data_IF_546986276498
#
_entry.id   IF_546986276498
#
_cell.length_a   1.000
_cell.length_b   1.000
_cell.length_c   1.000
_cell.angle_alpha   90.00
_cell.angle_beta   90.00
_cell.angle_gamma   90.00
#
_symmetry.space_group_name_H-M   'P 1'
#
loop_
_entity.id
_entity.type
_entity.pdbx_description
1 polymer ?
#
# COMPACT_ATOMS: atom_id res chain seq x y z
N UNK A 1 33.34 -9.02 -6.73
CA UNK A 1 32.09 -8.46 -6.43
C UNK A 1 31.92 -9.71 -5.86
N UNK A 2 31.34 -9.27 -4.68
CA UNK A 2 30.46 -9.83 -3.76
C UNK A 2 29.25 -10.22 -4.29
N UNK A 3 28.49 -11.41 -3.79
CA UNK A 3 27.19 -11.80 -4.31
C UNK A 3 26.07 -11.05 -3.11
N UNK A 4 25.31 -10.27 -3.72
CA UNK A 4 24.27 -9.40 -2.65
C UNK A 4 23.53 -9.98 -2.43
N UNK A 5 23.64 -9.67 -0.90
CA UNK A 5 22.54 -10.49 0.32
C UNK A 5 20.85 -10.38 -0.44
N UNK A 6 20.29 -11.37 0.31
CA UNK A 6 18.89 -10.71 -0.10
C UNK A 6 17.92 -10.69 0.80
N UNK A 7 18.87 -10.22 2.09
CA UNK A 7 18.34 -9.08 3.10
C UNK A 7 19.15 -7.57 2.62
N UNK A 8 19.61 -7.72 1.84
CA UNK A 8 19.99 -6.12 1.50
C UNK A 8 21.32 -5.34 2.31
N UNK A 9 21.75 -6.42 3.09
CA UNK A 9 22.91 -5.86 4.75
C UNK A 9 24.15 -5.14 4.03
N UNK A 10 24.59 -5.89 2.76
CA UNK A 10 25.94 -6.04 2.57
C UNK A 10 25.62 -5.05 1.22
N UNK A 11 24.61 -4.18 0.35
CA UNK A 11 24.72 -3.50 -0.15
C UNK A 11 25.68 -2.17 -0.19
N UNK A 12 26.64 -2.27 0.75
CA UNK A 12 27.72 -0.76 1.02
C UNK A 12 28.73 -1.69 -0.05
N UNK A 13 28.93 -2.81 0.42
CA UNK A 13 29.85 -3.77 -0.27
C UNK A 13 29.96 -4.12 -1.25
N UNK A 14 28.98 -4.40 -1.94
CA UNK A 14 29.18 -5.08 -3.31
C UNK A 14 29.67 -3.82 -4.56
N UNK A 15 29.80 -2.58 -4.21
CA UNK A 15 30.45 -1.45 -5.08
C UNK A 15 31.93 -1.87 -5.27
N UNK A 16 32.70 -1.74 -6.24
CA UNK A 16 33.99 -1.43 -6.48
C UNK A 16 34.60 -0.91 -5.31
N UNK A 17 35.44 -1.01 -4.96
CA UNK A 17 36.61 -0.44 -4.12
C UNK A 17 37.20 0.79 -4.73
N UNK A 18 37.62 1.10 -5.95
CA UNK A 18 38.03 1.52 -6.71
C UNK A 18 37.20 3.05 -6.46
N UNK A 19 35.60 3.13 -6.32
CA UNK A 19 34.75 4.44 -6.41
C UNK A 19 35.08 5.24 -5.08
N UNK A 20 34.66 6.52 -5.44
CA UNK A 20 34.64 7.22 -4.45
C UNK A 20 33.29 7.15 -3.59
N UNK A 21 33.14 8.13 -2.13
CA UNK A 21 31.69 8.15 -1.48
C UNK A 21 30.60 8.47 -2.36
N UNK A 22 30.72 9.45 -3.42
CA UNK A 22 29.81 10.37 -4.28
C UNK A 22 29.07 9.13 -5.32
N UNK A 23 29.93 8.66 -5.73
CA UNK A 23 30.08 7.51 -7.19
C UNK A 23 28.86 6.17 -6.26
N UNK A 24 29.63 5.62 -5.05
CA UNK A 24 29.02 4.73 -4.28
C UNK A 24 27.38 5.17 -4.03
N UNK A 25 27.29 6.24 -3.83
CA UNK A 25 25.77 7.09 -3.42
C UNK A 25 25.12 7.13 -4.32
N UNK A 26 25.57 7.11 -5.82
CA UNK A 26 24.67 7.30 -6.72
C UNK A 26 24.45 5.66 -7.43
N UNK A 27 25.17 5.08 -7.24
CA UNK A 27 25.39 3.46 -7.59
C UNK A 27 24.68 2.58 -6.31
N UNK A 28 24.13 3.31 -5.07
CA UNK A 28 22.89 2.71 -4.28
C UNK A 28 21.63 3.23 -4.90
N UNK A 29 21.76 4.86 -4.92
CA UNK A 29 20.14 5.00 -5.44
C UNK A 29 19.60 4.58 -6.61
N UNK A 30 20.66 4.22 -7.48
CA UNK A 30 20.58 3.56 -9.06
C UNK A 30 19.81 1.86 -8.66
N UNK A 31 21.03 1.60 -8.08
CA UNK A 31 20.43 -0.19 -7.55
C UNK A 31 19.11 0.01 -7.33
N UNK A 32 18.40 0.86 -5.85
CA UNK A 32 17.54 0.57 -5.38
C UNK A 32 16.21 1.10 -6.09
N UNK A 33 16.31 2.18 -6.97
CA UNK A 33 15.15 2.58 -7.82
C UNK A 33 15.22 1.52 -8.89
N UNK A 34 16.07 0.80 -9.66
CA UNK A 34 15.86 -0.90 -10.01
C UNK A 34 15.52 -1.65 -9.77
N UNK A 35 15.75 -2.07 -8.40
CA UNK A 35 15.29 -3.44 -7.46
C UNK A 35 13.94 -2.72 -7.43
N UNK A 36 13.85 -1.60 -7.00
CA UNK A 36 12.21 -1.12 -7.14
C UNK A 36 11.63 -1.63 -7.98
N UNK A 37 11.48 -0.57 -8.77
CA UNK A 37 11.10 -1.20 -10.29
C UNK A 37 10.44 -2.82 -10.57
N UNK A 38 11.51 -3.57 -10.19
CA UNK A 38 11.60 -5.06 -10.89
C UNK A 38 10.25 -5.98 -9.77
N UNK A 39 10.78 -5.43 -8.61
CA UNK A 39 9.93 -6.17 -7.53
C UNK A 39 8.45 -5.87 -7.23
N UNK A 40 8.09 -4.45 -7.99
CA UNK A 40 6.78 -4.27 -7.87
C UNK A 40 6.38 -4.48 -9.31
N UNK A 41 6.85 -5.00 -10.52
CA UNK A 41 6.55 -5.39 -11.31
C UNK A 41 6.27 -6.89 -10.77
N UNK A 42 7.13 -8.24 -10.01
CA UNK A 42 7.16 -9.02 -10.08
C UNK A 42 6.29 -9.53 -8.84
N UNK A 43 5.71 -8.69 -8.43
CA UNK A 43 4.13 -8.97 -7.14
C UNK A 43 2.86 -8.42 -7.06
N UNK A 44 2.98 -7.27 -8.69
CA UNK A 44 1.90 -6.56 -8.91
C UNK A 44 1.47 -5.45 -8.10
N UNK A 45 2.56 -5.14 -7.10
CA UNK A 45 2.23 -4.18 -5.94
C UNK A 45 3.23 -4.58 -4.77
N UNK A 46 2.77 -4.19 -3.56
CA UNK A 46 3.07 -4.01 -2.19
C UNK A 46 1.84 -5.25 -1.60
N UNK A 47 0.68 -4.76 -1.62
CA UNK A 47 -0.63 -4.83 -0.78
C UNK A 47 -1.58 -5.94 -1.20
N UNK A 48 -2.33 -6.20 -0.46
CA UNK A 48 -3.77 -7.38 -1.03
C UNK A 48 -4.48 -7.08 0.26
N UNK A 49 -5.82 -7.67 -0.86
CA UNK A 49 -7.29 -7.77 0.64
C UNK A 49 -7.05 -8.83 1.16
N UNK A 50 -7.32 -9.46 1.97
CA UNK A 50 -7.24 -10.58 2.49
C UNK A 50 -8.46 -10.90 3.87
N UNK A 51 -9.31 -12.18 3.69
CA UNK A 51 -10.12 -12.05 5.17
C UNK A 51 -9.77 -12.73 5.68
N UNK A 52 -10.61 -11.51 6.68
CA UNK A 52 -9.86 -11.81 8.36
C UNK A 52 -10.92 -12.72 8.48
N UNK A 53 -11.90 -13.50 8.51
CA UNK A 53 -13.06 -14.09 9.42
C UNK A 53 -12.83 -15.61 8.52
N UNK A 54 -12.86 -16.47 9.09
CA UNK A 54 -13.06 -17.93 8.61
C UNK A 54 -14.34 -17.79 7.73
N UNK A 55 -14.23 -18.96 6.50
CA UNK A 55 -15.29 -19.88 6.12
C UNK A 55 -15.13 -21.31 6.09
N UNK A 56 -15.84 -22.21 7.77
CA UNK A 56 -15.82 -23.21 7.34
C UNK A 56 -16.83 -24.53 6.33
N UNK A 57 -17.39 -23.41 5.87
CA UNK A 57 -18.36 -23.86 4.91
C UNK A 57 -19.42 -22.76 3.89
N UNK A 58 -19.59 -23.39 3.08
CA UNK A 58 -20.60 -22.84 2.20
C UNK A 58 -21.56 -21.45 2.59
N UNK A 59 -22.21 -22.22 3.50
CA UNK A 59 -23.24 -21.87 4.47
C UNK A 59 -22.89 -20.90 5.25
N UNK A 60 -21.33 -20.70 5.09
CA UNK A 60 -21.56 -19.20 6.34
C UNK A 60 -21.51 -17.74 5.36
N UNK A 61 -21.26 -18.24 3.67
CA UNK A 61 -21.93 -16.75 3.07
C UNK A 61 -23.12 -16.52 3.35
N UNK A 62 -24.33 -17.11 4.14
CA UNK A 62 -25.35 -16.52 4.48
C UNK A 62 -25.56 -16.00 5.31
N UNK A 63 -24.46 -15.71 6.43
CA UNK A 63 -23.75 -14.90 7.65
C UNK A 63 -23.12 -13.70 7.10
N UNK A 64 -22.03 -13.56 6.50
CA UNK A 64 -21.08 -12.88 5.91
C UNK A 64 -22.01 -11.71 5.16
N UNK A 65 -22.51 -12.37 4.07
CA UNK A 65 -24.02 -11.89 2.91
C UNK A 65 -25.11 -12.29 3.34
N UNK A 66 -26.04 -12.20 2.12
CA UNK A 66 -27.53 -12.15 2.35
C UNK A 66 -27.62 -13.75 2.42
N UNK A 67 -28.84 -14.20 3.96
CA UNK A 67 -29.19 -12.77 3.86
C UNK A 67 -28.75 -11.84 5.62
N UNK A 68 -27.98 -12.87 5.83
CA UNK A 68 -27.86 -11.97 7.17
C UNK A 68 -26.96 -10.70 7.28
N UNK A 69 -26.18 -10.59 6.26
CA UNK A 69 -25.59 -8.88 6.21
C UNK A 69 -26.65 -8.06 6.44
N UNK A 70 -28.04 -8.51 5.92
CA UNK A 70 -29.03 -7.27 6.23
C UNK A 70 -29.55 -6.45 7.93
N UNK A 71 -28.98 -7.32 8.46
CA UNK A 71 -28.96 -7.34 9.96
C UNK A 71 -27.66 -6.22 10.54
N UNK A 72 -26.57 -5.99 10.41
CA UNK A 72 -25.83 -5.26 9.84
C UNK A 72 -25.76 -3.97 9.46
N UNK A 73 -26.19 -3.83 8.40
CA UNK A 73 -26.48 -2.73 7.82
C UNK A 73 -28.29 -2.33 8.42
N UNK A 74 -29.09 -2.73 9.07
CA UNK A 74 -29.95 -2.11 9.93
C UNK A 74 -29.49 -1.50 11.08
N UNK A 75 -28.79 -2.29 11.87
CA UNK A 75 -27.85 -1.56 13.03
C UNK A 75 -27.60 -0.40 12.78
N UNK A 76 -26.35 -0.37 11.62
CA UNK A 76 -25.53 0.86 11.29
C UNK A 76 -26.88 1.86 11.02
N UNK A 77 -27.47 1.57 10.00
CA UNK A 77 -28.52 2.45 9.79
C UNK A 77 -29.21 3.51 11.36
N UNK A 78 -29.78 1.92 12.28
CA UNK A 78 -30.16 3.36 13.71
C UNK A 78 -29.43 3.42 14.57
N UNK A 79 -28.14 2.93 14.24
CA UNK A 79 -26.88 3.48 15.07
C UNK A 79 -26.02 3.89 14.43
N UNK A 80 -24.92 4.64 13.63
CA UNK A 80 -24.03 4.76 12.60
C UNK A 80 -22.67 4.14 13.30
N UNK A 81 -22.61 5.00 14.38
CA UNK A 81 -21.06 4.33 15.62
C UNK A 81 -20.99 2.84 15.50
N UNK A 82 -21.86 1.73 15.63
CA UNK A 82 -21.95 0.40 15.11
C UNK A 82 -21.14 0.02 14.08
N UNK A 83 -20.83 1.32 13.26
CA UNK A 83 -20.11 0.43 12.11
C UNK A 83 -18.54 0.74 12.59
N UNK A 84 -17.97 1.43 13.83
CA UNK A 84 -16.59 1.24 14.26
C UNK A 84 -16.44 -0.57 14.68
N UNK A 85 -17.61 -1.16 15.34
CA UNK A 85 -17.33 -2.46 16.03
C UNK A 85 -17.91 -3.42 15.11
N UNK A 86 -18.48 -3.13 13.84
CA UNK A 86 -19.61 -4.35 12.72
C UNK A 86 -18.79 -4.26 11.64
N UNK A 87 -17.49 -3.38 11.56
CA UNK A 87 -16.93 -3.35 10.11
C UNK A 87 -15.31 -2.65 10.41
N UNK A 88 -14.61 -2.80 9.22
CA UNK A 88 -13.16 -2.76 9.61
C UNK A 88 -12.96 -1.30 9.92
N UNK A 89 -14.18 -0.54 9.64
CA UNK A 89 -13.64 0.94 9.52
C UNK A 89 -13.16 1.24 10.88
N UNK A 90 -13.31 1.06 12.45
CA UNK A 90 -12.28 0.95 13.36
C UNK A 90 -10.90 0.84 12.84
N UNK A 91 -10.34 0.06 12.42
CA UNK A 91 -8.71 -0.02 11.79
C UNK A 91 -8.72 0.29 10.19
N UNK A 92 -9.67 0.83 9.63
CA UNK A 92 -9.34 1.16 8.40
C UNK A 92 -8.57 2.46 7.97
N UNK A 93 -7.40 3.01 7.17
CA UNK A 93 -7.22 3.94 6.91
C UNK A 93 -7.35 4.12 5.48
N UNK A 94 -7.76 5.15 4.97
CA UNK A 94 -7.35 5.77 3.54
C UNK A 94 -6.35 6.85 3.39
N UNK A 95 -5.11 6.49 2.38
CA UNK A 95 -4.31 7.42 2.02
C UNK A 95 -4.52 8.11 1.08
N UNK A 96 -4.58 9.28 1.03
CA UNK A 96 -5.59 9.85 0.27
C UNK A 96 -4.54 10.92 -0.38
N UNK A 97 -4.11 11.47 -1.71
CA UNK A 97 -3.37 12.20 -2.10
C UNK A 97 -4.03 12.34 -3.38
N UNK A 98 -3.40 13.43 -4.06
CA UNK A 98 -4.02 14.26 -5.54
C UNK A 98 -2.74 13.92 -6.67
N UNK A 99 -1.90 13.69 -5.91
CA UNK A 99 -0.21 13.77 -6.47
C UNK A 99 0.58 14.52 -7.18
N UNK A 100 0.02 16.04 -6.87
CA UNK A 100 0.46 16.84 -6.89
C UNK A 100 1.93 17.58 -6.56
N UNK A 101 2.60 16.87 -5.64
CA UNK A 101 3.78 16.97 -5.13
C UNK A 101 4.37 15.32 -4.28
N UNK A 102 4.51 14.15 -5.00
CA UNK A 102 4.99 13.19 -4.56
C UNK A 102 6.88 13.12 -4.16
N UNK A 103 7.06 13.28 -3.21
CA UNK A 103 8.24 13.35 -2.73
C UNK A 103 9.36 14.53 -3.18
N UNK A 104 10.45 14.35 -4.04
CA UNK A 104 11.08 15.51 -4.54
C UNK A 104 10.61 15.62 -6.11
N UNK A 105 9.95 14.57 -6.57
CA UNK A 105 9.32 14.92 -7.99
C UNK A 105 8.07 15.31 -8.70
N UNK A 106 7.57 16.36 -7.86
CA UNK A 106 6.96 17.23 -7.84
C UNK A 106 5.55 16.51 -8.30
N UNK A 107 4.95 17.17 -9.80
CA UNK A 107 3.44 16.81 -10.10
C UNK A 107 3.60 15.75 -10.93
N UNK A 108 3.38 13.78 -10.23
CA UNK A 108 3.41 12.81 -10.76
C UNK A 108 2.08 12.94 -11.85
N UNK A 109 1.48 13.25 -11.96
CA UNK A 109 0.01 13.12 -12.47
C UNK A 109 -0.87 11.87 -11.64
N UNK A 110 -2.19 12.23 -11.21
CA UNK A 110 -3.08 11.39 -10.31
C UNK A 110 -2.89 10.15 -10.40
N UNK A 111 -2.52 9.19 -11.27
CA UNK A 111 -1.89 7.73 -10.26
C UNK A 111 -0.63 7.58 -10.33
N UNK A 112 0.12 8.85 -10.42
CA UNK A 112 1.72 8.59 -9.99
C UNK A 112 2.01 8.80 -8.52
N UNK A 113 1.52 8.89 -7.84
CA UNK A 113 2.06 8.59 -6.23
C UNK A 113 1.15 7.36 -5.50
N UNK A 114 1.04 6.37 -6.61
CA UNK A 114 0.17 4.84 -5.94
C UNK A 114 1.09 4.15 -5.58
N UNK A 115 2.84 4.66 -6.17
CA UNK A 115 3.87 3.93 -5.43
C UNK A 115 4.06 4.17 -4.26
N UNK A 116 3.98 5.36 -4.09
CA UNK A 116 4.56 6.17 -2.35
C UNK A 116 3.09 5.73 -1.37
N UNK A 117 1.74 5.72 -2.13
CA UNK A 117 0.62 5.76 -0.76
C UNK A 117 0.95 4.72 -0.23
N UNK A 118 0.64 3.42 -1.76
CA UNK A 118 0.53 2.11 -1.37
C UNK A 118 1.98 1.54 -0.15
N UNK A 119 3.00 2.45 -0.10
CA UNK A 119 4.17 1.93 0.68
C UNK A 119 3.99 2.69 1.36
N UNK A 120 3.11 3.69 1.83
CA UNK A 120 2.82 3.91 3.09
C UNK A 120 1.63 2.82 3.63
N UNK A 121 1.01 3.02 3.05
CA UNK A 121 -0.15 1.53 3.48
C UNK A 121 0.84 0.59 3.97
N UNK A 122 1.58 -0.56 3.29
CA UNK A 122 2.70 -1.31 3.45
C UNK A 122 2.87 -0.97 5.10
N UNK A 123 3.36 0.31 5.22
CA UNK A 123 4.20 0.94 6.80
C UNK A 123 3.14 0.27 7.43
N UNK A 124 1.95 1.05 7.12
CA UNK A 124 1.24 0.85 8.52
C UNK A 124 0.40 -0.33 8.53
N UNK A 125 0.36 -0.96 8.04
CA UNK A 125 0.23 -2.73 8.35
C UNK A 125 1.24 -3.38 8.91
N UNK A 126 2.44 -3.50 8.38
CA UNK A 126 3.75 -4.01 8.62
C UNK A 126 4.00 -3.60 10.34
N UNK A 127 4.24 -2.25 10.44
CA UNK A 127 4.47 -1.67 11.73
C UNK A 127 3.63 -1.21 12.43
N UNK A 128 2.50 -0.97 12.21
CA UNK A 128 1.34 -0.46 12.74
C UNK A 128 0.35 -1.67 13.18
N UNK A 129 -0.13 -2.59 12.80
CA UNK A 129 -1.35 -3.22 12.56
C UNK A 129 -2.17 -2.54 11.67
N UNK A 130 -2.60 -1.93 10.97
CA UNK A 130 -3.56 -0.58 10.38
C UNK A 130 -3.74 -1.23 9.09
N UNK A 131 -5.16 -1.54 8.59
CA UNK A 131 -5.29 -1.65 7.62
C UNK A 131 -5.31 -0.28 6.63
N UNK A 132 -4.66 -0.12 5.60
CA UNK A 132 -4.84 0.95 4.73
C UNK A 132 -4.78 0.54 3.21
N UNK A 133 -5.54 1.44 2.88
CA UNK A 133 -5.48 1.53 1.07
C UNK A 133 -4.97 2.49 0.71
N UNK A 134 -4.33 2.88 -0.62
CA UNK A 134 -4.15 4.31 -1.19
C UNK A 134 -4.79 4.17 -2.28
N UNK A 135 -5.67 5.94 -2.06
CA UNK A 135 -6.59 6.56 -3.14
C UNK A 135 -5.81 7.55 -3.54
N UNK A 136 -5.31 7.79 -4.62
CA UNK A 136 -4.96 8.94 -5.33
C UNK A 136 -6.03 8.83 -6.51
N UNK A 137 -6.31 10.18 -6.32
CA UNK A 137 -7.37 11.33 -7.67
C UNK A 137 -6.67 12.24 -7.84
N UNK A 138 -7.56 12.33 -9.13
CA UNK A 138 -7.51 13.35 -9.57
C UNK A 138 -8.24 14.48 -8.91
N UNK A 139 -7.82 16.07 -8.74
CA UNK A 139 -8.13 17.04 -7.93
C UNK A 139 -7.98 17.96 -9.23
N UNK A 140 -8.17 17.90 -10.44
CA UNK A 140 -7.69 19.28 -10.70
C UNK A 140 -9.25 19.83 -11.85
N UNK A 141 -10.58 19.88 -11.38
CA UNK A 141 -11.71 19.71 -11.83
C UNK A 141 -12.08 19.51 -13.09
N UNK A 142 -11.55 18.93 -13.69
CA UNK A 142 -11.48 18.91 -15.37
C UNK A 142 -12.98 17.89 -15.30
N UNK A 143 -13.79 18.25 -15.60
CA UNK A 143 -15.12 17.54 -16.19
C UNK A 143 -14.60 16.80 -17.20
N UNK A 144 -14.21 15.02 -16.87
CA UNK A 144 -14.50 14.32 -18.14
C UNK A 144 -15.74 13.79 -17.89
N UNK A 145 -15.75 14.69 -19.33
CA UNK A 145 -17.39 13.71 -20.26
C UNK A 145 -16.73 13.30 -21.66
#
# INVERSE_FOLDING_TARGET
MEEISVKLENLGEIFPNSWNQEQISEGKTTFLKRLSELTHKHYSGKIQVVPKVPVPGFNWFNVWYTPGVSKVSTLIRDNNDASFELTNRGNLVAIVSDSTRVLGDGDCTPPGGLGVMEGKAFLMKYLGGVDAVALCIDSKGGVYL
#
